data_IF_657900392005
#
_entry.id   IF_657900392005
#
_cell.length_a   1.000
_cell.length_b   1.000
_cell.length_c   1.000
_cell.angle_alpha   90.00
_cell.angle_beta   90.00
_cell.angle_gamma   90.00
#
_symmetry.space_group_name_H-M   'P 1'
#
loop_
_entity.id
_entity.type
_entity.pdbx_description
1 polymer ?
#
# COMPACT_ATOMS: atom_id res chain seq x y z
N UNK A 1 -3.12 -7.71 14.81
CA UNK A 1 -2.91 -6.32 13.80
C UNK A 1 -1.61 -6.99 12.71
N UNK A 2 -0.58 -6.69 12.27
CA UNK A 2 0.33 -6.56 11.16
C UNK A 2 0.68 -5.76 11.19
N UNK A 3 2.59 -5.11 11.80
CA UNK A 3 3.31 -4.20 11.27
C UNK A 3 4.58 -4.41 10.88
N UNK A 4 5.01 -3.54 10.19
CA UNK A 4 6.73 -3.54 10.09
C UNK A 4 7.42 -2.65 10.89
N UNK A 5 6.97 -1.71 11.67
CA UNK A 5 7.52 -1.32 13.15
C UNK A 5 7.30 -1.21 14.12
N UNK A 6 7.84 -1.61 14.98
CA UNK A 6 8.12 -2.05 16.11
C UNK A 6 7.63 -1.35 17.20
N UNK A 7 7.62 -0.09 17.30
CA UNK A 7 6.41 0.87 17.79
C UNK A 7 4.98 0.78 18.26
N UNK A 8 4.68 0.21 16.67
CA UNK A 8 3.35 0.82 16.41
C UNK A 8 2.77 -1.13 16.38
N UNK A 9 3.53 -1.78 17.69
CA UNK A 9 2.98 -3.70 17.98
C UNK A 9 2.25 -2.97 18.97
N UNK A 10 1.34 -4.43 18.73
CA UNK A 10 0.53 -4.12 20.06
C UNK A 10 -0.12 -5.49 20.84
N UNK A 11 -0.59 -6.03 21.40
CA UNK A 11 -0.94 -7.37 22.00
C UNK A 11 -1.78 -8.44 20.73
N UNK A 12 -0.76 -9.42 20.54
CA UNK A 12 -1.70 -10.35 19.06
C UNK A 12 -1.18 -9.58 17.79
N UNK A 13 -0.27 -8.91 18.00
CA UNK A 13 0.34 -8.50 16.48
C UNK A 13 1.64 -9.49 15.55
N UNK A 14 1.17 -9.27 14.56
CA UNK A 14 2.15 -9.87 13.64
C UNK A 14 3.31 -9.00 13.07
N UNK A 15 4.18 -9.18 13.63
CA UNK A 15 5.52 -8.00 13.45
C UNK A 15 6.53 -8.64 11.99
N UNK A 16 6.64 -8.20 11.10
CA UNK A 16 7.32 -8.30 9.58
C UNK A 16 8.12 -7.75 9.77
N UNK A 17 9.82 -8.15 9.86
CA UNK A 17 11.12 -7.29 10.14
C UNK A 17 11.30 -7.44 8.35
N UNK A 18 11.64 -5.99 7.96
CA UNK A 18 11.38 -5.76 6.31
C UNK A 18 12.86 -5.73 6.56
N UNK A 19 13.64 -6.19 5.36
CA UNK A 19 15.13 -6.14 5.44
C UNK A 19 15.42 -5.23 3.77
N UNK A 20 15.73 -4.10 4.37
CA UNK A 20 16.09 -2.71 3.60
C UNK A 20 17.42 -2.96 3.12
N UNK A 21 17.73 -1.54 1.89
CA UNK A 21 19.40 -1.75 1.88
C UNK A 21 20.14 -1.26 2.72
N UNK A 22 19.80 -0.04 3.71
CA UNK A 22 20.43 0.80 4.73
C UNK A 22 19.85 0.27 5.91
N UNK A 23 18.57 -0.46 6.48
CA UNK A 23 17.97 -0.96 7.74
C UNK A 23 17.72 -2.42 7.69
N UNK A 24 17.80 -3.43 8.35
CA UNK A 24 17.50 -3.89 9.15
C UNK A 24 16.18 -4.33 10.01
N UNK A 25 15.51 -4.66 9.67
CA UNK A 25 14.00 -4.77 10.46
C UNK A 25 14.28 -6.07 11.68
N UNK A 26 15.32 -6.95 10.99
CA UNK A 26 15.52 -8.03 12.23
C UNK A 26 16.07 -7.62 13.56
N UNK A 27 16.68 -6.52 13.84
CA UNK A 27 17.11 -6.09 14.98
C UNK A 27 16.52 -5.27 15.70
N UNK A 28 14.76 -5.49 15.26
CA UNK A 28 13.51 -4.86 16.19
C UNK A 28 12.70 -6.50 16.41
N UNK A 29 13.25 -7.04 16.11
CA UNK A 29 12.34 -8.52 16.60
C UNK A 29 12.01 -8.43 18.27
N UNK A 30 13.27 -8.62 19.17
CA UNK A 30 12.85 -8.24 20.22
C UNK A 30 12.23 -7.13 21.18
N UNK A 31 12.55 -6.07 20.65
CA UNK A 31 11.94 -4.95 21.23
C UNK A 31 10.03 -5.29 20.43
N UNK A 32 9.85 -5.59 19.39
CA UNK A 32 8.29 -5.97 18.88
C UNK A 32 8.19 -6.81 19.83
N UNK A 33 8.11 -8.03 20.38
CA UNK A 33 8.60 -9.25 21.38
C UNK A 33 7.45 -8.35 22.50
N UNK A 34 8.49 -7.91 22.76
CA UNK A 34 8.22 -6.93 24.34
C UNK A 34 7.17 -6.20 23.93
N UNK A 35 6.69 -5.38 23.18
CA UNK A 35 5.69 -4.64 22.73
C UNK A 35 4.28 -5.11 22.38
N UNK A 36 3.99 -6.93 22.49
CA UNK A 36 3.55 -7.84 22.32
C UNK A 36 3.13 -8.48 21.20
N UNK A 37 4.52 -8.70 20.18
CA UNK A 37 3.70 -9.78 19.31
C UNK A 37 3.77 -10.37 19.31
N UNK A 38 2.92 -11.52 18.40
CA UNK A 38 2.72 -12.50 19.25
C UNK A 38 3.18 -13.68 17.84
N UNK A 39 3.90 -13.18 17.01
CA UNK A 39 4.63 -13.54 16.23
C UNK A 39 5.80 -12.65 14.85
N UNK A 40 6.83 -12.97 15.12
CA UNK A 40 7.81 -12.04 14.19
C UNK A 40 7.99 -13.07 13.12
N UNK A 41 7.91 -12.38 11.84
CA UNK A 41 8.46 -12.97 10.44
C UNK A 41 10.49 -12.03 10.08
N UNK A 42 10.73 -13.19 9.59
CA UNK A 42 11.84 -12.40 9.33
C UNK A 42 13.02 -13.13 8.65
N UNK A 43 13.53 -12.82 7.65
CA UNK A 43 14.76 -13.77 6.26
C UNK A 43 15.64 -14.31 7.36
N UNK A 44 15.99 -15.29 6.86
CA UNK A 44 17.30 -15.75 7.42
C UNK A 44 17.53 -15.47 8.77
N UNK A 45 16.68 -15.85 9.30
CA UNK A 45 16.79 -16.04 11.11
C UNK A 45 15.92 -17.51 11.06
N UNK A 46 17.12 -18.25 12.21
CA UNK A 46 16.60 -19.63 12.56
C UNK A 46 16.30 -19.73 14.22
N UNK A 47 15.20 -19.27 14.69
CA UNK A 47 14.48 -18.89 15.86
C UNK A 47 13.33 -19.09 16.12
N UNK A 48 13.22 -20.00 17.04
CA UNK A 48 11.60 -21.04 17.40
C UNK A 48 10.63 -19.95 17.57
N UNK A 49 10.97 -18.95 17.65
CA UNK A 49 9.94 -17.78 17.90
C UNK A 49 9.78 -16.53 16.60
N UNK A 50 10.73 -16.94 15.52
CA UNK A 50 10.38 -16.25 14.58
C UNK A 50 10.24 -17.17 13.18
N UNK A 51 9.55 -16.64 12.51
CA UNK A 51 8.89 -17.21 11.18
C UNK A 51 9.72 -17.12 10.48
N UNK A 52 10.60 -18.34 9.54
CA UNK A 52 11.68 -17.68 8.87
C UNK A 52 11.26 -17.56 7.34
N UNK A 53 11.32 -16.36 7.02
CA UNK A 53 10.88 -16.12 5.27
C UNK A 53 11.91 -16.38 4.86
N UNK A 54 11.71 -16.81 3.03
CA UNK A 54 12.64 -16.79 2.13
C UNK A 54 13.05 -15.36 1.66
N UNK A 55 14.58 -15.43 1.28
CA UNK A 55 15.13 -14.18 1.22
C UNK A 55 14.15 -13.54 -0.13
N UNK A 56 14.27 -11.77 0.48
CA UNK A 56 13.46 -10.99 -0.30
C UNK A 56 12.26 -11.08 -0.41
N UNK A 57 11.61 -11.97 0.29
CA UNK A 57 10.35 -11.95 0.33
C UNK A 57 9.15 -11.25 1.35
N UNK A 58 10.07 -10.68 2.32
CA UNK A 58 9.72 -9.81 3.39
C UNK A 58 8.78 -8.66 3.00
N UNK A 59 9.10 -7.75 2.17
CA UNK A 59 8.27 -6.93 1.52
C UNK A 59 6.75 -7.77 1.01
N UNK A 60 7.17 -8.26 -0.21
CA UNK A 60 5.91 -9.21 -0.28
C UNK A 60 5.15 -9.72 1.07
N UNK A 61 5.82 -10.77 1.19
CA UNK A 61 5.00 -10.94 2.46
C UNK A 61 4.42 -10.16 3.25
N UNK A 62 4.81 -9.14 3.79
CA UNK A 62 4.00 -7.80 4.55
C UNK A 62 2.80 -7.33 3.78
N UNK A 63 3.28 -6.83 2.51
CA UNK A 63 1.56 -6.68 1.48
C UNK A 63 0.29 -7.58 1.95
N UNK A 64 0.63 -8.59 1.24
CA UNK A 64 -0.22 -9.61 1.64
C UNK A 64 -0.89 -9.71 2.71
N UNK A 65 0.16 -9.81 3.61
CA UNK A 65 -1.18 -9.84 5.22
C UNK A 65 -1.51 -8.80 5.04
N UNK A 66 -1.23 -7.57 4.76
CA UNK A 66 -1.91 -6.76 5.54
C UNK A 66 -3.03 -6.67 3.93
N UNK A 67 -3.07 -7.16 3.28
CA UNK A 67 -4.19 -7.55 2.09
C UNK A 67 -5.33 -8.50 2.85
N UNK A 68 -4.73 -9.50 3.66
CA UNK A 68 -5.55 -10.72 4.66
C UNK A 68 -5.92 -9.96 5.73
N UNK A 69 -5.52 -9.29 6.26
CA UNK A 69 -5.73 -8.38 7.43
C UNK A 69 -6.91 -7.46 7.10
N UNK A 70 -7.09 -6.46 5.85
CA UNK A 70 -7.80 -5.39 5.94
C UNK A 70 -8.29 -5.83 4.42
N UNK A 71 -9.21 -6.86 4.57
CA UNK A 71 -10.39 -7.63 3.77
C UNK A 71 -11.01 -6.96 2.74
N UNK A 72 -11.52 -5.36 3.22
CA UNK A 72 -12.44 -4.97 2.86
C UNK A 72 -11.92 -4.04 1.76
N UNK A 73 -12.07 -4.12 0.36
CA UNK A 73 -11.76 -3.21 -0.55
C UNK A 73 -12.87 -3.28 -1.98
N UNK A 74 -12.94 -1.26 -2.19
CA UNK A 74 -13.77 -1.03 -3.37
C UNK A 74 -13.96 -1.93 -4.19
N UNK A 75 -14.88 -2.16 -4.69
CA UNK A 75 -15.20 -3.05 -5.96
C UNK A 75 -14.02 -2.97 -7.07
N UNK A 76 -14.45 -2.20 -7.66
CA UNK A 76 -13.04 -2.22 -8.82
C UNK A 76 -12.17 -0.73 -8.50
N UNK A 77 -10.73 -1.28 -8.41
CA UNK A 77 -9.87 -0.48 -8.36
C UNK A 77 -8.47 -0.79 -9.77
N UNK A 78 -8.52 0.35 -10.04
CA UNK A 78 -7.16 0.30 -11.42
C UNK A 78 -6.01 1.08 -10.50
N UNK A 79 -4.91 0.09 -11.40
CA UNK A 79 -3.46 0.81 -11.00
C UNK A 79 -3.01 1.54 -11.85
N UNK A 80 -2.83 3.06 -12.05
CA UNK A 80 -2.35 3.50 -13.36
C UNK A 80 -0.60 3.60 -12.85
N UNK A 81 0.03 2.91 -13.48
CA UNK A 81 1.70 3.74 -13.84
C UNK A 81 2.54 4.45 -15.14
N UNK A 82 3.54 4.65 -15.10
CA UNK A 82 4.05 5.05 -16.39
C UNK A 82 5.12 6.34 -15.49
N UNK A 83 5.71 6.44 -16.73
CA UNK A 83 6.85 7.72 -16.04
C UNK A 83 5.87 8.81 -16.03
N UNK A 84 5.01 9.76 -16.33
CA UNK A 84 4.10 11.05 -16.87
C UNK A 84 2.47 10.66 -16.71
N UNK A 85 2.13 11.41 -16.21
CA UNK A 85 0.42 11.85 -16.10
C UNK A 85 -0.58 10.51 -15.82
N UNK A 86 0.18 9.70 -14.53
CA UNK A 86 -0.28 9.03 -13.57
C UNK A 86 -1.25 9.69 -12.71
N UNK A 87 -0.98 10.86 -12.22
CA UNK A 87 -1.77 11.95 -11.45
C UNK A 87 -3.08 12.25 -12.38
N UNK A 88 -2.79 12.72 -13.26
CA UNK A 88 -3.55 12.77 -14.52
C UNK A 88 -5.13 11.99 -14.78
N UNK A 89 -4.77 10.81 -15.32
CA UNK A 89 -5.32 9.93 -15.36
C UNK A 89 -5.92 9.45 -13.90
N UNK A 90 -5.34 9.28 -13.09
CA UNK A 90 -6.26 8.85 -11.77
C UNK A 90 -7.47 9.85 -11.44
N UNK A 91 -7.23 11.07 -11.39
CA UNK A 91 -8.11 12.11 -11.17
C UNK A 91 -9.39 12.19 -12.28
N UNK A 92 -8.99 11.92 -13.90
CA UNK A 92 -9.84 11.91 -14.57
C UNK A 92 -10.51 10.33 -14.28
N UNK A 93 -9.97 9.71 -14.21
CA UNK A 93 -11.01 8.15 -13.57
C UNK A 93 -12.02 8.78 -12.84
N UNK A 94 -11.32 9.29 -11.54
CA UNK A 94 -12.49 9.69 -10.17
C UNK A 94 -13.45 10.38 -10.99
N UNK A 95 -13.32 11.45 -11.93
CA UNK A 95 -14.31 13.05 -11.91
C UNK A 95 -15.05 11.71 -13.59
N UNK A 96 -14.63 11.11 -13.90
CA UNK A 96 -15.96 10.22 -14.82
C UNK A 96 -16.56 9.34 -13.95
N UNK A 97 -16.02 8.31 -13.23
CA UNK A 97 -16.92 7.70 -12.26
C UNK A 97 -17.85 8.53 -11.63
N UNK A 98 -17.55 9.71 -11.14
CA UNK A 98 -18.80 10.59 -10.39
C UNK A 98 -19.41 11.14 -11.52
N UNK A 99 -19.61 11.79 -12.54
CA UNK A 99 -20.00 12.10 -13.61
C UNK A 99 -20.99 10.81 -13.72
N UNK A 100 -20.86 9.66 -14.28
CA UNK A 100 -21.40 8.19 -13.99
C UNK A 100 -22.25 7.55 -13.04
N UNK A 101 -22.20 8.86 -11.79
CA UNK A 101 -23.22 8.44 -10.49
C UNK A 101 -22.52 7.17 -9.58
N UNK A 102 -21.44 7.13 -9.80
CA UNK A 102 -20.78 6.18 -8.70
C UNK A 102 -19.55 7.02 -7.97
N UNK A 103 -20.05 6.63 -6.62
CA UNK A 103 -18.96 7.42 -5.39
C UNK A 103 -17.59 7.02 -6.19
N UNK A 104 -16.49 7.86 -6.11
CA UNK A 104 -15.30 7.43 -6.66
C UNK A 104 -14.06 7.88 -5.81
N UNK A 105 -13.20 7.48 -5.98
CA UNK A 105 -11.58 7.69 -5.33
C UNK A 105 -10.85 8.05 -6.31
N UNK A 106 -9.60 8.79 -5.97
CA UNK A 106 -8.03 8.80 -6.18
C UNK A 106 -7.29 8.84 -5.37
N UNK A 107 -6.41 8.08 -5.39
CA UNK A 107 -5.07 7.79 -4.23
C UNK A 107 -3.99 8.16 -5.24
N UNK A 108 -2.86 8.98 -4.33
CA UNK A 108 -1.85 9.10 -4.94
C UNK A 108 -1.14 10.60 -4.73
N UNK A 109 -0.14 11.57 -5.41
CA UNK A 109 0.46 12.49 -4.94
C UNK A 109 -0.40 13.71 -4.49
N UNK A 110 -1.64 13.40 -4.75
CA UNK A 110 -2.59 14.56 -4.14
C UNK A 110 -3.28 14.03 -3.13
N UNK A 111 -3.07 12.97 -2.64
CA UNK A 111 -3.58 12.45 -1.42
C UNK A 111 -4.63 11.54 -1.86
N UNK A 112 -5.56 11.05 -0.93
CA UNK A 112 -7.11 10.45 -1.07
C UNK A 112 -8.17 11.49 -1.34
N UNK A 113 -8.79 11.37 -2.75
CA UNK A 113 -10.06 12.62 -3.24
C UNK A 113 -10.90 11.26 -3.05
N UNK A 114 -12.32 11.61 -2.55
CA UNK A 114 -13.59 11.02 -2.43
C UNK A 114 -14.94 11.85 -2.99
N UNK A 115 -15.06 11.49 -4.50
CA UNK A 115 -16.13 12.30 -5.25
C UNK A 115 -17.52 11.59 -5.11
N UNK A 116 -18.66 12.57 -5.14
CA UNK A 116 -19.33 11.93 -5.86
C UNK A 116 -19.68 13.22 -6.94
N UNK A 117 -21.43 12.77 -7.25
CA UNK A 117 -21.96 13.87 -8.25
C UNK A 117 -21.93 15.08 -8.12
N UNK A 118 -21.92 15.27 -6.61
CA UNK A 118 -22.43 16.58 -5.82
C UNK A 118 -20.94 17.35 -4.78
N UNK A 119 -20.32 16.34 -4.77
CA UNK A 119 -19.37 16.93 -3.85
C UNK A 119 -18.10 15.99 -3.58
N UNK A 120 -16.96 16.07 -3.60
CA UNK A 120 -15.41 16.57 -3.72
C UNK A 120 -15.45 16.40 -1.87
N UNK A 121 -14.97 15.57 -1.48
CA UNK A 121 -13.89 15.67 -0.01
C UNK A 121 -12.55 14.84 -0.66
N UNK A 122 -11.36 15.86 0.16
CA UNK A 122 -10.33 15.78 0.43
C UNK A 122 -10.03 14.73 1.63
N UNK A 123 -9.97 13.24 1.77
CA UNK A 123 -9.35 12.64 2.50
C UNK A 123 -7.93 12.22 2.45
N UNK A 124 -7.28 12.55 3.35
CA UNK A 124 -5.90 12.08 3.53
C UNK A 124 -4.41 12.60 2.54
N UNK A 125 -3.53 13.16 2.85
CA UNK A 125 -2.32 13.41 2.65
C UNK A 125 -2.05 12.03 3.07
N UNK A 126 -0.72 11.32 2.52
CA UNK A 126 -0.01 10.49 2.56
C UNK A 126 0.58 10.97 3.66
N UNK A 127 1.15 10.57 4.50
CA UNK A 127 2.38 11.14 5.97
C UNK A 127 3.71 11.20 4.92
N UNK A 128 4.04 10.49 4.11
CA UNK A 128 4.91 10.78 3.89
C UNK A 128 5.57 11.11 2.38
N UNK A 129 4.15 11.87 1.57
CA UNK A 129 4.13 12.37 0.47
C UNK A 129 4.74 11.61 -0.53
N UNK A 130 4.33 9.80 -0.62
CA UNK A 130 4.41 9.26 -1.56
C UNK A 130 3.63 9.70 -2.33
N UNK A 131 3.84 9.21 -4.04
CA UNK A 131 3.31 8.53 -4.87
C UNK A 131 2.15 7.24 -4.75
N UNK A 132 3.02 6.99 -4.66
CA UNK A 132 2.05 5.33 -3.68
C UNK A 132 2.20 4.82 -1.98
N UNK A 133 1.21 4.49 -1.77
CA UNK A 133 1.29 4.52 -0.46
C UNK A 133 1.93 3.37 0.53
N UNK A 134 2.75 3.53 1.18
CA UNK A 134 3.12 2.36 2.00
C UNK A 134 2.17 1.63 2.37
N UNK A 135 2.31 0.29 2.14
CA UNK A 135 1.08 -0.82 2.31
C UNK A 135 0.54 -1.22 3.11
N UNK A 136 0.61 -0.55 4.47
CA UNK A 136 0.09 -0.02 5.91
C UNK A 136 -1.54 0.75 5.38
N UNK A 137 -0.55 1.72 5.28
CA UNK A 137 -1.10 3.09 4.69
C UNK A 137 -2.42 2.97 3.85
N UNK A 138 -2.06 2.21 2.71
CA UNK A 138 -2.40 2.05 1.43
C UNK A 138 -3.85 1.38 1.65
N UNK A 139 -3.65 -0.29 2.39
CA UNK A 139 -4.64 -1.16 2.81
C UNK A 139 -5.87 -0.42 3.80
N UNK A 140 -5.41 -0.10 4.67
CA UNK A 140 -6.04 0.77 5.73
C UNK A 140 -7.15 1.92 4.81
N UNK A 141 -6.65 2.61 4.07
CA UNK A 141 -7.57 3.19 3.28
C UNK A 141 -8.09 3.10 2.00
N UNK A 142 -7.77 1.27 1.38
CA UNK A 142 -9.04 0.76 0.86
C UNK A 142 -9.92 0.74 1.78
N UNK A 143 -9.84 -0.16 2.84
CA UNK A 143 -10.72 -0.39 4.00
C UNK A 143 -11.63 0.53 4.05
N UNK A 144 -11.33 1.67 4.34
CA UNK A 144 -11.93 3.01 4.96
C UNK A 144 -12.92 3.39 3.78
N UNK A 145 -12.46 3.81 2.27
CA UNK A 145 -13.12 3.97 1.15
C UNK A 145 -13.84 3.08 0.81
N UNK A 146 -13.82 1.80 1.75
CA UNK A 146 -14.74 1.05 1.24
C UNK A 146 -16.14 1.17 2.41
N UNK A 147 -15.53 1.15 3.81
CA UNK A 147 -16.58 1.75 4.86
C UNK A 147 -17.69 2.97 4.29
N UNK A 148 -17.13 4.17 3.29
CA UNK A 148 -17.51 5.45 3.31
C UNK A 148 -18.34 4.87 1.96
N UNK A 149 -18.58 3.43 1.52
CA UNK A 149 -19.51 2.92 0.53
C UNK A 149 -18.75 3.39 -1.32
N UNK A 150 -17.53 4.13 -1.58
CA UNK A 150 -16.62 3.95 -2.30
C UNK A 150 -16.62 2.73 -3.06
N UNK A 151 -17.12 2.64 -4.33
CA UNK A 151 -17.28 1.46 -5.30
C UNK A 151 -15.68 1.38 -6.24
N UNK A 152 -15.34 2.40 -6.71
CA UNK A 152 -14.23 2.68 -8.02
C UNK A 152 -13.15 3.68 -6.99
N UNK A 153 -11.79 2.99 -7.57
CA UNK A 153 -10.89 3.82 -7.10
C UNK A 153 -9.74 3.33 -8.33
N UNK A 154 -8.99 4.82 -8.34
CA UNK A 154 -7.72 4.67 -9.28
C UNK A 154 -6.68 4.95 -8.34
N UNK A 155 -5.36 4.11 -8.61
CA UNK A 155 -4.31 4.14 -7.31
C UNK A 155 -3.17 4.64 -8.78
N UNK A 156 -2.21 5.62 -8.27
CA UNK A 156 -0.90 5.71 -8.65
C UNK A 156 -0.23 4.73 -8.06
N UNK A 157 0.10 4.02 -9.07
CA UNK A 157 1.40 2.66 -8.89
C UNK A 157 2.95 3.49 -9.68
N UNK A 158 3.32 3.76 -8.48
CA UNK A 158 5.49 4.23 -8.97
C UNK A 158 5.65 3.10 -9.28
N UNK A 159 7.00 3.48 -10.36
CA UNK A 159 8.23 2.12 -10.79
C UNK A 159 8.63 1.59 -9.11
N UNK A 160 8.89 2.39 -8.07
CA UNK A 160 9.58 1.98 -7.12
C UNK A 160 8.40 1.46 -5.91
N UNK A 161 7.01 1.97 -5.99
CA UNK A 161 5.81 0.89 -5.06
C UNK A 161 5.36 -0.23 -5.91
N UNK A 162 5.41 -0.38 -7.59
CA UNK A 162 5.55 -1.91 -7.79
C UNK A 162 6.65 -2.71 -7.54
N UNK A 163 8.09 -2.21 -7.66
CA UNK A 163 9.41 -2.95 -7.70
C UNK A 163 9.42 -3.77 -6.12
N UNK A 164 8.93 -2.40 -5.06
CA UNK A 164 8.56 -2.74 -3.47
C UNK A 164 7.40 -3.37 -2.85
N UNK A 165 6.81 -4.01 -3.97
CA UNK A 165 5.67 -4.80 -3.69
C UNK A 165 4.40 -4.22 -2.62
N UNK A 166 4.24 -2.64 -3.04
CA UNK A 166 3.45 -1.59 -2.57
C UNK A 166 2.23 -2.22 -2.35
N UNK A 167 1.36 -2.71 -3.58
CA UNK A 167 0.37 -2.96 -4.28
C UNK A 167 -0.11 -4.45 -3.97
N UNK A 168 0.90 -5.11 -3.46
CA UNK A 168 0.60 -6.91 -3.81
C UNK A 168 -0.62 -6.72 -2.83
N UNK A 169 -1.45 -7.28 -2.99
CA UNK A 169 -2.83 -8.02 -1.72
C UNK A 169 -3.79 -7.05 -2.27
N UNK A 170 -3.64 -5.72 -2.84
CA UNK A 170 -4.63 -5.20 -3.82
C UNK A 170 -5.62 -5.75 -4.80
N UNK A 171 -6.65 -6.34 -4.78
CA UNK A 171 -7.47 -7.13 -5.92
C UNK A 171 -7.48 -5.45 -6.99
N UNK A 172 -6.75 -5.77 -7.31
CA UNK A 172 -6.81 -4.50 -9.51
C UNK A 172 -8.01 -5.02 -10.28
N UNK A 173 -8.78 -4.30 -10.57
CA UNK A 173 -9.46 -4.98 -11.53
C UNK A 173 -9.01 -4.64 -13.45
N UNK A 174 -8.09 -3.63 -12.84
CA UNK A 174 -7.26 -3.59 -14.05
C UNK A 174 -5.78 -2.34 -14.05
N UNK A 175 -4.96 -2.71 -14.89
CA UNK A 175 -3.82 -1.59 -14.85
C UNK A 175 -4.31 -0.59 -16.51
N UNK A 176 -3.20 0.44 -16.05
CA UNK A 176 -3.34 1.54 -17.15
C UNK A 176 -1.56 1.94 -17.16
N UNK A 177 -1.11 1.78 -18.07
CA UNK A 177 0.38 2.48 -18.44
C UNK A 177 0.14 3.77 -19.40
N UNK A 178 0.51 4.27 -18.79
CA UNK A 178 0.61 5.57 -19.34
C UNK A 178 1.88 6.05 -20.67
N UNK A 179 3.08 6.22 -20.31
CA UNK A 179 4.64 6.19 -21.32
C UNK A 179 5.49 5.81 -20.38
N UNK A 180 6.41 5.72 -20.92
CA UNK A 180 7.85 5.19 -20.59
C UNK A 180 9.05 6.16 -21.11
N UNK A 181 9.43 7.27 -19.97
CA UNK A 181 10.91 7.47 -20.74
C UNK A 181 11.87 7.17 -19.51
N UNK A 182 12.84 7.92 -19.89
CA UNK A 182 14.10 7.78 -18.88
C UNK A 182 13.32 8.64 -17.64
N UNK A 183 13.60 7.61 -16.53
CA UNK A 183 13.26 8.60 -15.20
C UNK A 183 13.77 7.35 -14.20
N UNK A 184 14.14 8.15 -13.29
CA UNK A 184 14.40 6.66 -11.78
C UNK A 184 15.97 5.96 -12.23
N UNK A 185 16.73 6.63 -13.32
CA UNK A 185 17.82 5.34 -13.80
C UNK A 185 19.27 5.04 -13.01
N UNK A 186 18.68 6.36 -11.49
CA UNK A 186 19.58 5.63 -9.94
C UNK A 186 18.72 4.53 -9.76
N UNK A 187 17.84 4.31 -9.55
CA UNK A 187 17.29 3.34 -8.90
C UNK A 187 17.01 2.01 -9.58
N UNK A 188 16.85 1.86 -10.69
CA UNK A 188 16.56 1.15 -11.68
C UNK A 188 17.45 0.33 -12.89
N UNK A 189 19.14 0.96 -12.20
CA UNK A 189 19.64 0.59 -13.66
C UNK A 189 19.78 -0.14 -14.56
#
# INVERSE_FOLDING_TARGET
>A
GVSSNSKDIGKDYIFVAIKGENFDGSNYIEEAKKNGALLALAEGIEDKNVFTLKEGSSRLIYSLLLGCFYEKQPKQIIGVTGTNGKTSVVEFCRQIWAQAGWRSASMGTLGTKIETTTKIDTYHKSKNNLTTYEPSDLHKELDNLFSHHVSHVAIEASSHGIDQYRLDGVRLSGAVFTNLSHDHLDYHK
#
